data_IF_568562552542
#
_entry.id   IF_568562552542
#
_cell.length_a   1.000
_cell.length_b   1.000
_cell.length_c   1.000
_cell.angle_alpha   90.00
_cell.angle_beta   90.00
_cell.angle_gamma   90.00
#
_symmetry.space_group_name_H-M   'P 1'
#
loop_
_entity.id
_entity.type
_entity.pdbx_description
1 polymer ?
#
# COMPACT_ATOMS: atom_id res chain seq x y z
N UNK A 1 1.28 26.22 -21.13
CA UNK A 1 -0.11 25.34 -21.54
C UNK A 1 0.19 24.08 -22.51
N UNK A 2 0.28 24.33 -23.17
CA UNK A 2 -0.09 23.43 -24.93
C UNK A 2 1.12 22.12 -24.36
N UNK A 3 2.25 22.30 -23.93
CA UNK A 3 3.07 20.94 -23.70
C UNK A 3 2.85 20.13 -22.59
N UNK A 4 2.21 20.89 -21.31
CA UNK A 4 1.86 20.43 -20.06
C UNK A 4 0.64 18.88 -20.56
N UNK A 5 -0.25 20.13 -21.32
CA UNK A 5 -1.80 19.80 -21.52
C UNK A 5 -0.90 17.94 -22.83
N UNK A 6 -0.15 18.34 -23.24
CA UNK A 6 0.55 17.27 -24.55
C UNK A 6 0.61 15.88 -23.35
N UNK A 7 1.62 15.75 -22.62
CA UNK A 7 2.18 15.31 -21.42
C UNK A 7 0.85 14.21 -20.83
N UNK A 8 0.24 15.06 -20.35
CA UNK A 8 -0.91 14.92 -19.36
C UNK A 8 -1.50 13.85 -20.17
N UNK A 9 -2.22 14.62 -21.00
CA UNK A 9 -2.97 13.36 -21.92
C UNK A 9 -2.63 12.24 -22.24
N UNK A 10 -0.83 12.09 -22.73
CA UNK A 10 -0.49 10.65 -23.03
C UNK A 10 -0.11 10.10 -21.57
N UNK A 11 0.13 10.96 -20.39
CA UNK A 11 0.27 10.41 -18.92
C UNK A 11 -0.93 9.53 -18.50
N UNK A 12 -2.35 10.31 -18.37
CA UNK A 12 -3.69 10.12 -17.92
C UNK A 12 -4.48 8.90 -18.51
N UNK A 13 -4.27 8.83 -19.91
CA UNK A 13 -4.50 7.95 -20.70
C UNK A 13 -4.00 6.68 -20.28
N UNK A 14 -2.62 6.72 -20.44
CA UNK A 14 -1.34 5.55 -20.21
C UNK A 14 -2.08 4.91 -18.68
N UNK A 15 -2.08 5.80 -17.90
CA UNK A 15 -2.79 5.13 -16.80
C UNK A 15 -4.07 4.62 -16.63
N UNK A 16 -4.90 4.91 -17.22
CA UNK A 16 -6.10 4.46 -17.27
C UNK A 16 -6.38 3.47 -17.61
N UNK A 17 -5.55 3.17 -19.12
CA UNK A 17 -5.24 1.83 -20.11
C UNK A 17 -4.69 0.74 -19.08
N UNK A 18 -3.56 1.00 -18.36
CA UNK A 18 -3.16 0.04 -17.29
C UNK A 18 -3.71 -0.37 -16.20
N UNK A 19 -4.54 0.76 -15.80
CA UNK A 19 -5.29 -0.01 -14.43
C UNK A 19 -6.63 -0.60 -15.15
N UNK A 20 -7.63 -0.44 -16.48
CA UNK A 20 -8.38 -1.16 -16.80
C UNK A 20 -8.04 -2.30 -17.34
N UNK A 21 -6.71 -2.43 -17.66
CA UNK A 21 -6.52 -3.70 -18.70
C UNK A 21 -4.98 -3.91 -18.10
N UNK A 22 -4.55 -4.64 -17.14
CA UNK A 22 -3.64 -4.72 -16.50
C UNK A 22 -3.18 -5.79 -16.48
N UNK A 23 -3.42 -7.15 -17.61
CA UNK A 23 -3.77 -8.11 -18.35
C UNK A 23 -2.80 -7.91 -19.84
N UNK A 24 -2.93 -6.66 -20.52
CA UNK A 24 -2.55 -6.38 -21.80
C UNK A 24 -1.00 -6.16 -21.93
N UNK A 25 -0.59 -6.52 -22.87
CA UNK A 25 0.93 -6.27 -23.43
C UNK A 25 1.04 -5.14 -23.71
N UNK A 26 2.25 -4.42 -23.84
CA UNK A 26 2.46 -2.86 -24.46
C UNK A 26 1.89 -3.14 -25.79
N UNK A 27 2.14 -3.98 -26.84
CA UNK A 27 1.24 -4.07 -27.64
C UNK A 27 -0.16 -3.65 -28.59
N UNK A 28 -0.80 -4.24 -27.25
CA UNK A 28 -1.98 -3.85 -27.32
C UNK A 28 -2.61 -2.96 -26.68
N UNK A 29 -1.87 -2.56 -25.83
CA UNK A 29 -2.11 -0.18 -25.40
C UNK A 29 -2.11 0.06 -26.36
N UNK A 30 -0.83 -0.01 -26.81
CA UNK A 30 -0.30 0.90 -28.16
C UNK A 30 -1.31 1.20 -29.17
N UNK A 31 -1.77 -0.16 -29.36
CA UNK A 31 -3.20 -0.43 -30.30
C UNK A 31 -3.97 0.27 -29.97
N UNK A 32 -4.54 -0.03 -29.18
CA UNK A 32 -5.69 0.49 -28.29
C UNK A 32 -5.23 2.17 -28.29
N UNK A 33 -4.04 2.91 -28.30
CA UNK A 33 -4.19 4.15 -28.14
C UNK A 33 -4.58 4.89 -29.45
N UNK A 34 -3.80 4.11 -30.72
CA UNK A 34 -3.82 4.45 -31.99
C UNK A 34 -5.45 4.20 -32.70
N UNK A 35 -6.41 3.23 -31.92
CA UNK A 35 -7.76 3.39 -32.32
C UNK A 35 -8.63 4.54 -31.72
N UNK A 36 -8.21 5.14 -30.51
CA UNK A 36 -9.01 5.97 -29.61
C UNK A 36 -8.35 6.93 -30.28
N UNK A 37 -6.95 7.05 -30.01
CA UNK A 37 -6.71 8.76 -30.23
C UNK A 37 -5.37 8.80 -31.33
N UNK A 38 -5.55 8.40 -32.59
CA UNK A 38 -5.34 8.44 -33.83
C UNK A 38 -3.43 8.07 -34.12
N UNK A 39 -2.97 7.93 -32.65
CA UNK A 39 -1.33 7.20 -32.79
C UNK A 39 -1.30 6.70 -31.43
N UNK A 40 -0.20 5.30 -31.99
CA UNK A 40 0.29 4.87 -30.84
C UNK A 40 0.96 5.42 -29.91
N UNK A 41 1.51 6.79 -30.34
CA UNK A 41 2.60 7.39 -29.32
C UNK A 41 1.85 8.65 -28.21
N UNK A 42 0.12 8.05 -27.99
CA UNK A 42 -0.30 7.99 -27.18
C UNK A 42 -0.67 6.92 -25.90
N UNK A 43 -0.17 6.12 -25.75
CA UNK A 43 0.72 5.41 -24.70
C UNK A 43 1.84 5.50 -24.55
N UNK A 44 2.54 5.40 -23.24
CA UNK A 44 3.65 5.63 -22.40
C UNK A 44 3.49 4.12 -21.68
N UNK A 45 4.76 3.51 -21.64
CA UNK A 45 5.35 2.58 -20.36
C UNK A 45 5.49 3.80 -19.31
N UNK A 46 5.72 2.71 -18.25
CA UNK A 46 6.66 3.13 -17.27
C UNK A 46 7.85 4.02 -17.19
N UNK A 47 8.39 3.68 -18.08
CA UNK A 47 9.92 3.98 -18.42
C UNK A 47 9.77 5.30 -19.27
N UNK A 48 8.74 5.66 -20.19
CA UNK A 48 8.51 6.42 -21.19
C UNK A 48 7.78 7.19 -20.61
N UNK A 49 6.87 7.53 -19.13
CA UNK A 49 6.05 8.27 -18.68
C UNK A 49 7.33 8.98 -17.46
N UNK A 50 8.39 8.55 -17.29
CA UNK A 50 9.63 9.45 -16.78
C UNK A 50 10.32 10.41 -17.42
N UNK A 51 10.67 9.76 -19.21
CA UNK A 51 11.52 10.60 -19.79
C UNK A 51 10.61 11.27 -20.60
N UNK A 52 9.50 11.24 -21.04
CA UNK A 52 8.67 12.05 -21.67
C UNK A 52 8.61 13.31 -20.88
N UNK A 53 8.58 13.45 -19.91
CA UNK A 53 8.69 14.39 -18.91
C UNK A 53 9.73 15.88 -19.62
N UNK A 54 10.76 14.90 -20.11
CA UNK A 54 11.80 16.22 -20.01
C UNK A 54 11.42 17.37 -21.05
N UNK A 55 10.34 17.02 -21.73
CA UNK A 55 10.28 18.67 -22.92
C UNK A 55 9.44 19.46 -21.70
N UNK A 56 8.55 19.50 -21.24
CA UNK A 56 7.91 19.84 -20.40
C UNK A 56 8.62 20.70 -19.24
N UNK A 57 9.65 19.99 -18.54
CA UNK A 57 10.53 19.86 -17.54
C UNK A 57 11.56 21.36 -18.01
N UNK A 58 11.98 21.37 -19.65
CA UNK A 58 13.03 21.69 -20.51
C UNK A 58 12.46 23.29 -20.32
N UNK A 59 11.22 23.31 -20.89
CA UNK A 59 9.50 24.20 -21.24
C UNK A 59 9.87 24.89 -19.98
N UNK A 60 9.69 24.48 -18.95
CA UNK A 60 9.31 25.00 -17.61
C UNK A 60 10.42 25.67 -16.97
N UNK A 61 11.39 25.21 -17.03
CA UNK A 61 12.93 25.46 -16.88
C UNK A 61 12.98 26.78 -17.25
N UNK A 62 12.86 26.84 -18.91
CA UNK A 62 13.45 28.00 -19.33
C UNK A 62 12.28 29.31 -19.48
N UNK A 63 11.01 28.65 -19.50
CA UNK A 63 10.16 29.83 -18.89
C UNK A 63 10.38 30.70 -17.44
N UNK A 64 10.60 29.83 -16.80
CA UNK A 64 11.01 30.48 -15.54
C UNK A 64 12.47 31.15 -15.16
N UNK A 65 13.16 31.09 -15.96
CA UNK A 65 14.10 31.87 -16.67
C UNK A 65 14.14 32.92 -17.73
N UNK A 66 12.40 33.40 -18.02
CA UNK A 66 12.36 34.33 -19.15
C UNK A 66 12.73 34.09 -20.11
N UNK A 67 13.32 33.33 -20.94
CA UNK A 67 13.66 32.79 -22.39
C UNK A 67 12.65 32.36 -23.29
N UNK A 68 11.65 32.13 -22.61
CA UNK A 68 10.18 31.79 -23.30
C UNK A 68 9.01 33.13 -23.42
N UNK A 69 8.72 33.12 -24.78
CA UNK A 69 7.95 34.13 -24.85
C UNK A 69 6.25 33.26 -25.68
N UNK A 70 7.26 33.07 -26.43
CA UNK A 70 5.89 32.29 -27.70
C UNK A 70 6.07 31.30 -28.39
N UNK A 71 5.45 29.98 -27.55
CA UNK A 71 5.90 28.60 -27.93
C UNK A 71 5.92 28.41 -29.65
N UNK A 72 4.91 29.30 -30.27
CA UNK A 72 5.13 29.12 -31.70
C UNK A 72 5.84 29.70 -32.72
N UNK A 73 7.19 30.28 -31.69
CA UNK A 73 8.23 31.24 -32.42
C UNK A 73 9.21 29.59 -32.52
N UNK A 74 9.90 29.63 -33.85
CA UNK A 74 10.69 28.25 -33.89
C UNK A 74 12.17 28.54 -33.26
N UNK A 75 12.51 29.57 -32.93
CA UNK A 75 14.23 29.46 -32.24
C UNK A 75 13.81 29.34 -30.88
N UNK A 76 12.96 29.52 -30.29
CA UNK A 76 11.81 29.12 -28.68
C UNK A 76 11.54 27.40 -28.95
N UNK A 77 11.19 26.94 -30.11
CA UNK A 77 10.60 25.60 -29.76
C UNK A 77 12.24 25.41 -29.97
N UNK A 78 13.42 25.47 -30.95
CA UNK A 78 14.64 24.66 -30.68
C UNK A 78 15.42 25.17 -29.60
N UNK A 79 15.18 26.40 -29.11
CA UNK A 79 15.77 26.14 -26.89
C UNK A 79 14.90 24.77 -26.54
N UNK A 80 13.75 24.60 -26.81
CA UNK A 80 12.83 23.79 -26.00
C UNK A 80 13.91 22.34 -26.38
N UNK A 81 13.92 22.08 -27.43
CA UNK A 81 14.58 20.72 -28.30
C UNK A 81 15.99 20.63 -27.74
N UNK A 82 16.67 21.47 -27.64
CA UNK A 82 18.24 21.37 -27.17
C UNK A 82 18.00 20.92 -25.61
N UNK A 83 17.36 21.64 -24.89
CA UNK A 83 17.29 21.20 -23.66
C UNK A 83 16.55 19.56 -23.08
N UNK A 84 16.06 19.52 -23.53
CA UNK A 84 14.97 18.49 -23.57
C UNK A 84 16.15 17.30 -24.12
N UNK A 85 16.87 17.26 -25.39
CA UNK A 85 17.74 16.58 -25.91
C UNK A 85 18.74 16.31 -24.74
N UNK A 86 19.77 17.65 -24.13
CA UNK A 86 20.61 17.45 -23.14
C UNK A 86 19.91 16.81 -21.92
N UNK A 87 18.73 17.16 -21.62
CA UNK A 87 18.34 15.65 -20.18
C UNK A 87 17.84 14.54 -20.37
N UNK A 88 17.56 13.69 -21.99
CA UNK A 88 17.81 12.95 -22.34
C UNK A 88 18.64 12.33 -22.66
N UNK A 89 20.12 12.92 -22.73
CA UNK A 89 21.39 12.30 -22.55
C UNK A 89 21.72 12.14 -21.21
N UNK A 90 21.51 12.85 -20.42
CA UNK A 90 22.02 12.81 -19.35
C UNK A 90 21.59 12.01 -18.70
N UNK A 91 19.73 11.62 -18.71
CA UNK A 91 19.12 10.21 -18.38
C UNK A 91 19.48 8.98 -18.98
N UNK A 92 19.63 8.93 -20.41
CA UNK A 92 19.36 7.84 -21.01
C UNK A 92 21.02 7.08 -21.32
N UNK A 93 22.14 8.03 -21.05
CA UNK A 93 23.51 8.08 -21.81
C UNK A 93 23.41 8.65 -23.50
N UNK A 94 22.35 8.33 -23.97
CA UNK A 94 22.39 8.74 -25.80
C UNK A 94 20.70 9.57 -25.87
N UNK A 95 20.95 10.43 -26.96
CA UNK A 95 19.70 10.64 -27.61
C UNK A 95 19.58 10.14 -28.86
N UNK A 96 19.12 10.23 -29.45
CA UNK A 96 18.35 9.72 -30.95
C UNK A 96 18.32 10.94 -31.78
N UNK A 97 17.07 11.49 -31.44
CA UNK A 97 16.46 12.73 -31.95
C UNK A 97 17.10 13.93 -32.40
N UNK A 98 17.22 14.73 -33.26
CA UNK A 98 17.79 15.77 -33.76
C UNK A 98 16.74 16.78 -32.83
N UNK A 99 17.69 18.17 -32.89
CA UNK A 99 16.94 19.24 -31.88
C UNK A 99 15.66 19.86 -32.94
N UNK A 100 15.94 19.54 -34.28
CA UNK A 100 15.00 19.82 -35.55
C UNK A 100 13.80 19.05 -35.23
N UNK A 101 13.57 17.73 -34.76
CA UNK A 101 12.50 16.47 -34.96
C UNK A 101 11.96 17.32 -33.52
N UNK A 102 12.59 17.37 -32.31
CA UNK A 102 11.98 17.80 -31.27
C UNK A 102 11.33 19.07 -30.94
N UNK A 103 11.60 20.51 -32.12
CA UNK A 103 11.16 21.49 -32.36
C UNK A 103 9.69 21.21 -33.10
N UNK A 104 9.82 19.88 -33.79
CA UNK A 104 9.01 20.18 -34.64
C UNK A 104 7.54 19.15 -33.65
N UNK A 105 7.92 18.37 -32.52
CA UNK A 105 7.05 17.86 -32.08
C UNK A 105 6.47 19.18 -30.88
N UNK A 106 7.08 19.82 -30.45
CA UNK A 106 6.45 21.19 -29.56
C UNK A 106 6.13 21.68 -30.56
N UNK A 107 6.06 22.13 -32.17
CA UNK A 107 5.13 22.77 -32.55
C UNK A 107 3.53 21.81 -32.94
N UNK A 108 4.00 20.81 -33.35
CA UNK A 108 2.47 19.57 -33.19
C UNK A 108 2.03 20.16 -32.03
N UNK A 109 2.49 19.89 -30.67
CA UNK A 109 2.05 19.96 -29.93
C UNK A 109 1.31 21.24 -29.12
N UNK A 110 1.94 22.82 -29.79
CA UNK A 110 0.96 23.59 -30.09
C UNK A 110 -0.30 24.19 -30.66
N UNK A 111 0.07 23.73 -32.10
CA UNK A 111 -1.05 22.86 -32.87
C UNK A 111 -2.12 22.33 -32.70
N UNK A 112 -1.98 20.79 -32.23
CA UNK A 112 -3.26 20.27 -31.37
C UNK A 112 -3.77 20.82 -30.19
N UNK A 113 -3.20 21.14 -29.19
CA UNK A 113 -4.03 22.38 -28.32
C UNK A 113 -4.63 23.57 -28.81
N UNK A 114 -4.21 24.65 -29.74
CA UNK A 114 -5.00 25.26 -30.25
C UNK A 114 -6.40 24.97 -31.08
N UNK A 115 -6.34 23.71 -31.65
CA UNK A 115 -7.52 22.47 -32.09
C UNK A 115 -8.25 21.90 -31.07
N UNK A 116 -7.96 22.09 -29.49
CA UNK A 116 -8.69 21.43 -28.59
C UNK A 116 -8.64 19.90 -28.62
N UNK A 117 -7.48 19.37 -29.25
CA UNK A 117 -7.21 17.93 -28.98
C UNK A 117 -6.90 17.44 -27.54
N UNK A 118 -6.39 18.02 -26.89
CA UNK A 118 -6.01 17.49 -25.61
C UNK A 118 -6.66 18.08 -24.23
N UNK A 119 -8.37 18.73 -24.93
CA UNK A 119 -9.14 19.66 -23.61
C UNK A 119 -8.51 20.77 -22.90
N UNK A 120 -8.94 21.45 -22.09
CA UNK A 120 -9.10 22.45 -21.01
C UNK A 120 -8.50 22.11 -19.85
N UNK A 121 -6.97 22.50 -19.71
CA UNK A 121 -6.31 22.00 -18.70
C UNK A 121 -6.14 22.87 -17.00
N UNK A 122 -6.19 22.81 -16.16
CA UNK A 122 -5.50 23.63 -14.89
C UNK A 122 -4.45 23.09 -14.64
N UNK A 123 -3.28 24.44 -14.75
CA UNK A 123 -1.98 24.03 -13.95
C UNK A 123 -2.06 24.99 -13.07
N UNK A 124 -1.46 24.76 -11.65
CA UNK A 124 -1.32 25.22 -10.26
C UNK A 124 0.24 25.69 -10.24
N UNK A 125 1.05 26.38 -9.76
CA UNK A 125 2.38 26.36 -9.20
C UNK A 125 2.53 26.64 -7.84
N UNK A 126 3.14 26.28 -7.38
CA UNK A 126 3.44 25.98 -5.68
C UNK A 126 5.14 26.38 -5.61
N UNK A 127 4.80 27.42 -4.80
CA UNK A 127 6.13 28.50 -4.15
C UNK A 127 6.24 27.92 -3.00
N UNK A 128 6.79 26.63 -2.53
CA UNK A 128 7.49 25.85 -0.91
C UNK A 128 8.28 27.29 -0.52
N UNK A 129 7.97 27.35 0.82
CA UNK A 129 9.07 28.13 1.33
C UNK A 129 10.93 27.70 1.93
N UNK A 130 11.39 29.01 1.68
CA UNK A 130 12.71 28.27 1.86
C UNK A 130 13.09 28.26 0.41
N UNK A 131 14.80 27.49 0.30
CA UNK A 131 15.37 27.41 -1.17
C UNK A 131 14.79 26.04 -1.66
N UNK A 132 13.09 25.78 -1.68
CA UNK A 132 12.87 24.77 -2.08
C UNK A 132 12.54 24.58 -3.94
N UNK A 133 12.33 23.70 -4.72
CA UNK A 133 12.40 23.55 -6.15
C UNK A 133 10.83 23.92 -6.00
N UNK A 134 10.00 25.12 -7.32
CA UNK A 134 8.45 25.06 -7.26
C UNK A 134 8.31 24.09 -7.95
N UNK A 135 6.95 23.60 -7.87
CA UNK A 135 6.39 22.67 -8.21
C UNK A 135 5.21 22.62 -8.84
N UNK A 136 4.99 22.54 -10.30
CA UNK A 136 4.11 22.22 -11.14
C UNK A 136 2.90 21.66 -11.11
N UNK A 137 2.03 21.45 -10.45
CA UNK A 137 0.64 20.59 -10.49
C UNK A 137 -0.07 20.76 -11.10
N UNK A 138 -1.04 19.77 -12.30
CA UNK A 138 -1.52 19.63 -13.43
C UNK A 138 -2.94 19.07 -13.12
N UNK A 139 -4.10 19.30 -12.96
CA UNK A 139 -4.89 18.59 -12.49
C UNK A 139 -5.82 18.58 -14.49
N UNK A 140 -6.61 17.27 -14.52
CA UNK A 140 -7.12 16.50 -15.54
C UNK A 140 -8.58 17.91 -15.81
N UNK A 141 -8.78 17.67 -17.25
CA UNK A 141 -10.29 18.20 -17.42
C UNK A 141 -11.25 17.90 -17.43
N UNK A 142 -12.10 18.40 -16.93
CA UNK A 142 -13.56 17.87 -16.73
C UNK A 142 -14.22 18.11 -15.17
N UNK A 143 -15.13 17.70 -14.60
CA UNK A 143 -15.57 17.55 -13.54
C UNK A 143 -14.51 16.37 -12.49
N UNK A 144 -14.00 16.94 -11.21
CA UNK A 144 -13.75 15.76 -10.36
C UNK A 144 -14.92 14.88 -10.15
N UNK A 145 -15.50 13.91 -10.98
CA UNK A 145 -16.15 12.98 -9.83
C UNK A 145 -16.33 12.89 -8.48
N UNK A 146 -17.02 13.73 -8.08
CA UNK A 146 -17.39 13.95 -6.81
C UNK A 146 -17.80 12.44 -6.18
N UNK A 147 -17.18 11.46 -6.04
CA UNK A 147 -17.78 10.29 -5.01
C UNK A 147 -18.20 10.71 -3.68
N UNK A 148 -19.58 10.15 -3.26
CA UNK A 148 -19.88 10.10 -2.24
C UNK A 148 -19.83 9.02 -1.51
N UNK A 149 -19.24 8.70 0.08
CA UNK A 149 -18.80 7.45 0.39
C UNK A 149 -18.51 7.36 1.70
N UNK A 150 -19.24 6.58 2.89
CA UNK A 150 -19.31 6.12 4.03
C UNK A 150 -18.87 4.40 4.44
N UNK A 151 -18.23 4.51 5.25
CA UNK A 151 -17.86 3.35 5.78
C UNK A 151 -18.08 2.90 7.10
N UNK A 152 -18.76 2.11 7.82
CA UNK A 152 -19.16 1.83 9.73
C UNK A 152 -18.11 0.42 10.18
N UNK A 153 -17.19 0.76 11.00
CA UNK A 153 -17.15 -0.39 11.86
C UNK A 153 -17.25 -0.31 13.32
N UNK A 154 -17.98 -1.71 13.88
CA UNK A 154 -17.98 -1.96 14.83
C UNK A 154 -16.85 -2.49 15.30
N UNK A 155 -16.61 -1.89 16.42
CA UNK A 155 -15.47 -2.07 17.37
C UNK A 155 -15.57 -2.62 18.77
N UNK A 156 -15.37 -4.23 19.54
CA UNK A 156 -15.68 -4.21 20.52
C UNK A 156 -14.48 -4.99 21.41
N UNK A 157 -14.73 -5.05 23.02
CA UNK A 157 -13.61 -6.39 23.40
C UNK A 157 -14.65 -7.55 23.30
N UNK A 158 -13.61 -8.51 23.63
CA UNK A 158 -14.50 -10.27 23.72
C UNK A 158 -15.84 -10.33 24.13
N UNK A 159 -16.26 -9.51 24.87
CA UNK A 159 -17.41 -9.40 25.80
C UNK A 159 -18.46 -8.60 25.17
N UNK A 160 -18.32 -8.01 24.24
CA UNK A 160 -18.89 -7.09 23.40
C UNK A 160 -19.48 -6.12 24.09
N UNK A 161 -18.18 -5.34 24.37
CA UNK A 161 -18.65 -3.65 24.71
C UNK A 161 -17.29 -2.79 23.64
N UNK A 162 -18.50 -1.92 23.40
CA UNK A 162 -17.46 -0.92 22.75
C UNK A 162 -16.18 -0.73 22.87
N UNK A 163 -15.37 -0.63 21.99
CA UNK A 163 -14.03 -0.14 22.38
C UNK A 163 -13.46 1.55 21.73
N UNK A 164 -13.32 2.11 22.08
CA UNK A 164 -12.48 3.61 21.64
C UNK A 164 -11.13 3.45 21.63
N UNK A 165 -10.57 4.08 20.87
CA UNK A 165 -8.89 4.45 20.47
C UNK A 165 -8.32 3.03 20.53
N UNK A 166 -8.77 2.46 19.26
CA UNK A 166 -7.98 1.90 18.46
C UNK A 166 -8.09 2.33 16.96
N UNK A 167 -6.71 2.32 16.26
CA UNK A 167 -6.63 3.10 15.11
C UNK A 167 -6.31 1.74 13.59
N UNK A 168 -7.28 2.09 12.77
CA UNK A 168 -6.82 1.64 11.77
C UNK A 168 -6.61 2.46 10.51
N UNK A 169 -6.03 1.39 9.81
CA UNK A 169 -5.30 1.82 8.09
C UNK A 169 -6.09 1.58 7.44
N UNK A 170 -6.78 2.14 6.30
CA UNK A 170 -7.35 2.00 4.92
C UNK A 170 -6.57 1.76 3.65
N UNK A 171 -6.48 0.52 3.19
CA UNK A 171 -5.71 0.54 1.87
C UNK A 171 -6.35 0.29 0.92
N UNK A 172 -6.04 0.35 -0.74
CA UNK A 172 -6.88 0.11 -1.45
C UNK A 172 -6.19 -0.87 -2.32
N UNK A 173 -5.20 -1.87 -1.77
CA UNK A 173 -4.77 -3.29 -1.73
C UNK A 173 -5.08 -4.22 -0.94
N UNK A 174 -5.39 -5.79 -0.97
CA UNK A 174 -5.39 -6.47 0.08
C UNK A 174 -4.63 -6.64 0.85
N UNK A 175 -2.91 -6.16 0.44
CA UNK A 175 -1.60 -6.32 1.61
C UNK A 175 -1.68 -5.49 2.14
N UNK A 176 -2.09 -4.82 2.12
CA UNK A 176 -2.29 -4.28 3.44
C UNK A 176 -0.69 -3.70 4.33
N UNK A 177 0.31 -3.39 3.54
CA UNK A 177 1.23 -3.21 3.95
C UNK A 177 1.78 -1.67 4.41
N UNK A 178 1.97 -2.15 5.97
CA UNK A 178 2.14 -0.55 6.79
C UNK A 178 3.34 0.18 6.24
N UNK A 179 2.73 1.46 6.04
CA UNK A 179 3.04 2.93 5.50
C UNK A 179 2.57 2.68 3.93
N UNK A 180 1.28 2.03 3.53
CA UNK A 180 0.83 2.69 2.23
C UNK A 180 -0.52 2.96 2.40
N UNK A 181 -1.05 3.59 3.90
CA UNK A 181 -2.17 3.59 4.16
C UNK A 181 -2.99 4.74 3.86
N UNK A 182 -3.85 4.98 2.91
CA UNK A 182 -4.58 6.14 2.07
C UNK A 182 -5.26 6.85 2.77
N UNK A 183 -5.48 6.72 4.30
CA UNK A 183 -6.40 7.20 4.87
C UNK A 183 -6.18 6.30 6.87
N UNK A 184 -6.05 6.72 7.59
CA UNK A 184 -6.51 6.68 9.25
C UNK A 184 -7.35 7.02 9.74
N UNK A 185 -8.20 5.93 11.09
CA UNK A 185 -8.93 6.79 11.67
C UNK A 185 -8.77 6.22 13.08
N UNK A 186 -9.34 6.83 14.18
CA UNK A 186 -9.57 6.02 15.06
C UNK A 186 -11.37 5.31 15.69
N UNK A 187 -11.10 4.49 16.26
CA UNK A 187 -12.68 4.10 17.14
C UNK A 187 -12.94 5.07 17.64
N UNK A 188 -14.44 5.03 17.85
CA UNK A 188 -15.66 5.87 19.06
C UNK A 188 -15.76 4.64 19.99
N UNK A 189 -16.31 5.14 20.90
CA UNK A 189 -16.41 3.93 22.19
C UNK A 189 -18.35 4.01 21.57
N UNK A 190 -18.70 4.59 20.43
CA UNK A 190 -20.06 4.07 20.17
C UNK A 190 -20.00 2.45 19.67
N UNK A 191 -21.34 1.98 19.10
CA UNK A 191 -21.65 0.99 18.45
C UNK A 191 -20.95 0.86 17.61
N UNK A 192 -21.17 2.19 16.51
CA UNK A 192 -20.16 1.94 14.95
C UNK A 192 -19.50 3.65 15.01
N UNK A 193 -18.34 3.38 14.92
CA UNK A 193 -17.54 4.58 14.00
C UNK A 193 -17.67 4.52 12.51
N UNK A 194 -17.93 5.76 12.17
CA UNK A 194 -18.07 6.20 11.15
C UNK A 194 -17.39 6.85 10.30
N UNK A 195 -16.66 6.51 8.93
CA UNK A 195 -16.07 7.41 8.25
C UNK A 195 -15.99 7.96 6.95
N UNK A 196 -15.73 9.02 6.57
CA UNK A 196 -16.06 9.41 5.07
C UNK A 196 -14.72 9.04 4.50
N UNK A 197 -14.55 8.22 3.17
CA UNK A 197 -13.96 8.34 2.39
C UNK A 197 -14.30 8.59 1.19
N UNK A 198 -14.60 9.79 0.73
CA UNK A 198 -14.60 10.45 -0.40
C UNK A 198 -13.45 10.93 -1.27
N UNK A 199 -12.90 11.05 -0.74
CA UNK A 199 -11.85 12.22 -0.64
C UNK A 199 -10.06 10.81 -1.47
N UNK A 200 -10.51 9.76 -1.02
CA UNK A 200 -9.98 8.44 -1.30
C UNK A 200 -10.15 7.68 -2.16
N UNK A 201 -12.12 7.72 -2.33
CA UNK A 201 -12.46 7.29 -4.15
C UNK A 201 -12.08 7.66 -5.00
N UNK A 202 -11.68 6.24 -6.14
CA UNK A 202 -11.01 6.59 -7.22
C UNK A 202 -12.08 6.07 -8.67
N UNK A 203 -13.16 5.55 -8.24
CA UNK A 203 -14.50 5.20 -8.48
C UNK A 203 -15.48 5.17 -8.36
N UNK A 204 -16.88 5.29 -8.60
CA UNK A 204 -18.54 5.12 -8.38
C UNK A 204 -18.80 3.58 -7.43
N UNK A 205 -17.90 2.69 -7.57
CA UNK A 205 -17.70 1.86 -6.76
C UNK A 205 -16.49 1.24 -6.72
N UNK A 206 -15.79 1.13 -5.36
CA UNK A 206 -14.65 0.64 -4.99
C UNK A 206 -14.54 -0.21 -3.87
N UNK A 207 -13.70 -1.00 -3.45
CA UNK A 207 -13.25 -1.62 -2.65
C UNK A 207 -12.08 -1.44 -1.54
N UNK A 208 -11.95 -1.40 -0.36
CA UNK A 208 -10.91 -0.49 0.65
C UNK A 208 -10.79 -1.55 1.47
N UNK A 209 -9.50 -1.94 1.63
CA UNK A 209 -9.14 -2.93 2.66
C UNK A 209 -8.38 -2.16 3.97
N UNK A 210 -8.87 -3.26 5.14
CA UNK A 210 -8.48 -2.19 6.16
C UNK A 210 -7.54 -2.81 7.66
N UNK A 211 -7.23 -2.38 8.07
CA UNK A 211 -5.88 -3.42 9.27
C UNK A 211 -5.79 -2.75 10.22
N UNK A 212 -6.12 -2.73 11.70
CA UNK A 212 -5.56 -2.12 12.62
C UNK A 212 -4.37 -2.45 13.04
N UNK A 213 -3.84 -0.87 13.36
CA UNK A 213 -2.80 -0.64 13.39
C UNK A 213 -1.91 -0.59 15.04
N UNK A 214 -2.89 -0.47 15.91
CA UNK A 214 -3.39 -0.25 17.08
C UNK A 214 -4.30 -0.31 17.93
N UNK A 215 -4.34 -1.32 18.58
CA UNK A 215 -5.60 -1.20 19.68
C UNK A 215 -5.42 -0.05 20.81
N UNK A 216 -6.92 -0.17 21.21
CA UNK A 216 -6.65 0.59 22.49
C UNK A 216 -6.00 0.20 23.97
N UNK A 217 -6.01 1.32 24.63
CA UNK A 217 -4.65 0.94 26.20
C UNK A 217 -5.91 -0.72 26.97
N UNK A 218 -4.47 -1.06 27.19
CA UNK A 218 -4.86 -2.22 27.39
C UNK A 218 -5.06 -3.83 26.56
N UNK A 219 -5.38 -3.49 25.34
CA UNK A 219 -5.90 -4.58 24.63
C UNK A 219 -4.90 -4.72 23.45
N UNK A 220 -4.96 -6.07 22.75
CA UNK A 220 -3.89 -6.56 21.80
C UNK A 220 -4.65 -5.98 20.57
N UNK A 221 -3.81 -6.11 19.48
CA UNK A 221 -4.66 -5.46 18.47
C UNK A 221 -5.05 -6.71 17.29
N UNK A 222 -5.83 -6.89 16.34
CA UNK A 222 -6.18 -7.64 15.80
C UNK A 222 -5.05 -7.53 14.13
N UNK A 223 -4.83 -8.82 14.49
CA UNK A 223 -3.83 -8.91 12.95
C UNK A 223 -4.65 -9.19 12.04
N UNK A 224 -5.78 -9.55 11.75
CA UNK A 224 -6.84 -9.52 10.47
C UNK A 224 -6.44 -8.12 9.19
N UNK A 225 -6.61 -8.45 8.29
CA UNK A 225 -7.04 -7.73 7.57
C UNK A 225 -8.88 -7.84 6.89
N UNK A 226 -9.36 -6.82 6.68
CA UNK A 226 -10.77 -7.04 6.61
C UNK A 226 -11.22 -6.03 5.26
N UNK A 227 -12.64 -6.11 4.64
CA UNK A 227 -12.57 -5.64 3.68
C UNK A 227 -13.76 -4.79 3.61
N UNK A 228 -14.29 -3.81 2.78
CA UNK A 228 -15.51 -3.42 2.59
C UNK A 228 -16.03 -3.13 0.84
N UNK A 229 -16.99 -3.15 0.41
CA UNK A 229 -17.07 -2.30 -0.82
C UNK A 229 -18.19 -1.12 -1.22
N UNK A 230 -17.43 -0.05 -1.11
CA UNK A 230 -18.46 1.39 -1.12
C UNK A 230 -18.97 1.65 -2.09
N UNK A 231 -20.16 1.81 -2.70
CA UNK A 231 -20.90 2.48 -3.62
C UNK A 231 -21.14 3.93 -3.50
N UNK A 232 -21.06 4.94 -4.51
CA UNK A 232 -21.48 6.05 -3.98
C UNK A 232 -22.97 5.92 -4.23
N UNK A 233 -23.97 5.48 -5.20
CA UNK A 233 -25.16 5.24 -4.89
C UNK A 233 -26.07 4.74 -4.08
N UNK A 234 -24.99 4.05 -3.28
CA UNK A 234 -25.84 3.15 -2.05
C UNK A 234 -25.09 3.91 -0.70
N UNK A 235 -24.46 3.91 -0.54
CA UNK A 235 -23.44 4.53 0.36
C UNK A 235 -22.83 5.81 0.98
N UNK A 236 -23.99 6.74 0.08
CA UNK A 236 -23.52 8.50 0.21
C UNK A 236 -23.51 9.07 1.47
N UNK A 237 -24.34 8.41 2.78
CA UNK A 237 -24.01 9.23 3.55
C UNK A 237 -23.91 8.13 4.84
N UNK A 238 -24.03 9.00 5.88
CA UNK A 238 -23.42 8.15 7.20
C UNK A 238 -24.22 7.23 7.77
N UNK A 239 -25.38 7.44 6.95
CA UNK A 239 -26.53 6.67 7.54
C UNK A 239 -26.63 4.77 6.44
N UNK A 240 -26.47 5.24 5.59
CA UNK A 240 -26.12 4.34 4.37
C UNK A 240 -24.83 3.58 4.19
N UNK A 241 -24.19 3.73 5.54
CA UNK A 241 -22.43 3.52 5.54
C UNK A 241 -22.50 2.21 5.35
N UNK A 242 -21.38 1.79 4.22
CA UNK A 242 -21.18 0.40 4.45
C UNK A 242 -20.38 -0.19 5.59
N UNK A 243 -21.02 -1.38 5.16
CA UNK A 243 -20.60 -2.22 7.06
C UNK A 243 -19.34 -2.89 6.53
N UNK A 244 -18.09 -2.91 7.22
CA UNK A 244 -16.93 -3.53 7.32
C UNK A 244 -17.21 -4.82 7.71
N UNK A 245 -16.55 -5.76 7.55
CA UNK A 245 -16.65 -7.36 7.98
C UNK A 245 -17.63 -7.34 7.77
N UNK A 246 -18.71 -6.74 6.81
CA UNK A 246 -20.01 -7.46 7.12
C UNK A 246 -21.15 -7.07 8.25
N UNK A 247 -20.55 -6.10 9.16
CA UNK A 247 -20.96 -5.36 10.32
C UNK A 247 -21.01 -6.28 11.43
N UNK A 248 -20.11 -7.73 11.29
CA UNK A 248 -19.42 -7.91 12.83
C UNK A 248 -18.44 -7.42 13.49
N UNK A 249 -18.41 -7.64 14.56
CA UNK A 249 -17.51 -6.49 15.54
C UNK A 249 -16.12 -6.99 14.96
N UNK A 250 -15.24 -6.20 14.96
CA UNK A 250 -13.80 -6.72 15.24
C UNK A 250 -13.52 -6.38 16.90
N UNK A 251 -12.65 -7.83 17.24
CA UNK A 251 -12.68 -8.13 18.66
C UNK A 251 -11.03 -7.45 18.81
N UNK A 252 -10.91 -6.93 20.24
CA UNK A 252 -9.68 -7.48 20.90
C UNK A 252 -9.99 -7.94 22.33
N UNK A 253 -8.51 -8.76 22.23
CA UNK A 253 -8.79 -9.43 23.88
C UNK A 253 -7.70 -8.38 25.09
N UNK A 254 -8.00 -8.86 26.28
CA UNK A 254 -7.10 -8.38 27.12
C UNK A 254 -5.52 -9.06 26.82
N UNK A 255 -4.32 -8.81 27.11
CA UNK A 255 -2.99 -9.19 27.30
C UNK A 255 -3.87 -10.61 28.09
N UNK A 256 -3.14 -11.45 27.54
CA UNK A 256 -3.59 -13.24 28.38
C UNK A 256 -2.38 -13.29 28.45
N UNK A 257 -1.46 -13.91 30.22
CA UNK A 257 -0.79 -14.41 30.15
C UNK A 257 -0.54 -15.64 29.53
N UNK A 258 0.86 -16.31 29.39
CA UNK A 258 1.59 -17.64 29.41
C UNK A 258 0.83 -18.49 29.90
N UNK A 259 -0.58 -19.14 28.95
CA UNK A 259 -0.60 -20.54 29.57
C UNK A 259 -0.10 -21.59 28.11
N UNK A 260 1.29 -22.00 28.27
CA UNK A 260 1.67 -22.60 27.50
C UNK A 260 3.04 -23.49 28.46
N UNK A 261 2.69 -24.37 29.18
CA UNK A 261 3.61 -25.17 29.73
C UNK A 261 4.29 -26.30 29.12
N UNK A 262 5.38 -26.35 28.90
CA UNK A 262 5.44 -28.10 28.54
C UNK A 262 5.94 -28.45 29.77
N UNK A 263 5.65 -29.40 30.04
CA UNK A 263 6.05 -30.64 30.96
C UNK A 263 6.70 -31.86 30.64
N UNK A 264 8.55 -31.98 30.66
CA UNK A 264 8.98 -33.41 30.10
C UNK A 264 8.74 -33.96 31.61
N UNK A 265 8.00 -35.30 31.37
CA UNK A 265 7.92 -36.15 32.74
C UNK A 265 8.87 -37.37 32.10
N UNK A 266 8.71 -38.19 33.18
CA UNK A 266 9.07 -39.89 33.38
C UNK A 266 7.51 -40.54 32.87
N UNK A 267 7.69 -41.65 33.03
CA UNK A 267 6.95 -43.05 32.60
C UNK A 267 5.87 -42.92 33.87
N UNK A 268 6.44 -42.04 35.35
CA UNK A 268 5.62 -42.39 36.33
C UNK A 268 4.89 -40.86 36.55
N UNK A 269 4.89 -40.01 36.10
CA UNK A 269 4.53 -38.18 35.55
C UNK A 269 5.66 -37.68 36.41
N UNK A 270 6.72 -37.77 37.03
CA UNK A 270 7.91 -36.82 37.76
C UNK A 270 8.30 -36.08 36.78
N UNK A 271 8.11 -34.74 36.52
CA UNK A 271 9.32 -33.47 35.58
C UNK A 271 10.88 -34.07 35.81
N UNK A 272 10.94 -34.08 34.90
CA UNK A 272 12.54 -34.27 34.75
C UNK A 272 13.26 -33.31 33.51
N UNK A 273 14.25 -32.54 34.04
CA UNK A 273 14.84 -32.07 32.89
C UNK A 273 16.22 -31.71 33.48
N UNK A 274 17.36 -31.27 33.16
CA UNK A 274 17.25 -30.20 31.46
C UNK A 274 16.70 -30.81 30.80
N UNK A 275 15.53 -30.65 29.42
CA UNK A 275 15.75 -31.44 28.30
C UNK A 275 15.56 -30.26 26.77
N UNK A 276 16.42 -30.35 25.71
CA UNK A 276 15.86 -29.05 24.53
C UNK A 276 14.97 -29.71 23.62
N UNK A 277 13.77 -28.77 23.42
CA UNK A 277 13.06 -28.84 22.42
C UNK A 277 13.21 -27.79 21.53
N UNK A 278 13.28 -28.44 19.99
CA UNK A 278 13.27 -27.83 18.99
C UNK A 278 11.38 -27.53 18.47
N UNK A 279 11.16 -26.09 18.17
CA UNK A 279 10.17 -25.56 17.63
C UNK A 279 10.36 -24.35 16.29
N UNK A 280 9.08 -25.30 15.46
CA UNK A 280 9.18 -24.97 14.32
C UNK A 280 7.77 -24.38 14.10
N UNK A 281 7.94 -22.73 13.98
CA UNK A 281 6.53 -22.53 13.34
C UNK A 281 5.82 -22.80 11.63
N UNK A 282 4.66 -22.76 11.59
CA UNK A 282 4.55 -23.12 10.03
C UNK A 282 4.11 -21.48 9.43
N UNK A 283 4.00 -20.69 10.22
CA UNK A 283 3.17 -19.85 9.68
C UNK A 283 4.35 -18.31 10.03
N UNK A 284 4.82 -18.23 11.22
CA UNK A 284 5.44 -16.85 11.67
C UNK A 284 7.11 -16.95 11.62
N UNK A 285 7.70 -18.27 10.62
CA UNK A 285 9.01 -18.43 10.48
C UNK A 285 10.15 -18.79 11.95
N UNK A 286 9.43 -19.03 13.04
CA UNK A 286 10.28 -19.40 14.23
C UNK A 286 10.79 -20.57 14.12
N UNK A 287 12.10 -20.62 14.27
CA UNK A 287 12.69 -22.01 14.00
C UNK A 287 13.87 -21.75 15.40
N UNK A 288 13.78 -22.42 16.56
CA UNK A 288 14.56 -22.15 17.84
C UNK A 288 14.39 -23.30 18.58
N UNK A 289 15.43 -23.37 19.47
CA UNK A 289 15.66 -24.41 20.55
C UNK A 289 14.89 -23.34 22.26
N UNK A 290 14.57 -24.50 22.67
CA UNK A 290 14.25 -23.85 24.05
C UNK A 290 14.48 -25.15 25.32
N UNK A 291 15.50 -24.71 26.30
CA UNK A 291 15.93 -25.63 27.21
C UNK A 291 14.82 -25.88 28.34
N UNK A 292 14.47 -26.87 29.04
CA UNK A 292 13.40 -27.09 30.32
C UNK A 292 14.68 -26.77 31.43
N UNK A 293 13.78 -26.51 32.61
CA UNK A 293 14.72 -26.28 33.65
C UNK A 293 15.07 -27.64 34.15
N UNK A 294 15.75 -27.79 35.68
CA UNK A 294 16.05 -29.27 36.26
C UNK A 294 15.02 -29.81 36.48
N UNK A 295 13.72 -29.54 36.44
CA UNK A 295 12.13 -30.68 36.45
C UNK A 295 11.24 -30.81 35.59
N UNK A 296 12.02 -30.60 34.45
CA UNK A 296 10.94 -30.56 33.13
C UNK A 296 10.38 -29.50 32.60
N UNK A 297 10.55 -28.27 33.46
CA UNK A 297 9.05 -27.59 33.19
C UNK A 297 9.81 -26.26 32.14
N UNK A 298 9.06 -25.85 31.41
CA UNK A 298 9.62 -24.77 30.40
C UNK A 298 8.31 -23.80 30.27
N UNK A 299 8.42 -22.60 30.44
CA UNK A 299 7.71 -21.38 30.39
C UNK A 299 7.90 -20.20 29.84
N UNK A 300 6.93 -20.17 28.79
CA UNK A 300 7.21 -19.32 27.31
C UNK A 300 6.33 -18.04 27.48
N UNK A 301 7.20 -16.75 27.00
CA UNK A 301 5.80 -15.69 27.42
C UNK A 301 6.12 -14.98 26.03
N UNK A 302 5.32 -13.99 25.58
CA UNK A 302 4.79 -13.42 24.01
C UNK A 302 4.81 -12.18 24.52
N UNK A 303 5.36 -11.21 25.22
CA UNK A 303 5.19 -10.30 26.18
C UNK A 303 6.25 -9.23 26.05
N UNK A 304 7.76 -9.57 25.54
CA UNK A 304 8.67 -9.12 25.69
C UNK A 304 9.75 -9.78 24.54
N UNK A 305 9.79 -9.03 23.24
CA UNK A 305 10.15 -9.55 21.95
C UNK A 305 11.91 -9.70 22.57
N UNK A 306 12.84 -9.15 23.32
CA UNK A 306 13.82 -9.18 23.67
C UNK A 306 14.34 -9.88 25.02
N UNK A 307 13.27 -10.49 25.68
CA UNK A 307 13.12 -11.21 26.89
C UNK A 307 13.44 -12.82 26.41
N UNK A 308 13.94 -13.85 27.59
CA UNK A 308 14.53 -14.93 27.46
C UNK A 308 13.20 -15.42 27.64
N UNK A 309 12.99 -16.83 26.98
CA UNK A 309 11.77 -17.70 26.52
C UNK A 309 10.62 -16.84 25.78
N UNK A 310 11.03 -15.82 25.04
CA UNK A 310 10.14 -15.68 24.10
C UNK A 310 9.87 -16.32 22.71
N UNK A 311 8.40 -16.68 22.57
CA UNK A 311 7.63 -17.15 21.39
C UNK A 311 6.75 -16.11 20.89
N UNK A 312 6.36 -15.87 19.83
CA UNK A 312 5.08 -15.38 19.35
C UNK A 312 4.14 -16.40 19.40
N UNK A 313 2.65 -16.41 19.66
CA UNK A 313 1.98 -16.95 19.76
C UNK A 313 1.33 -17.45 18.67
N UNK A 314 0.97 -18.79 18.24
CA UNK A 314 1.10 -19.76 16.74
C UNK A 314 1.00 -21.10 17.06
N UNK A 315 0.91 -21.65 15.88
CA UNK A 315 0.91 -23.10 15.49
C UNK A 315 2.59 -23.47 15.67
N UNK A 316 2.69 -24.31 16.20
CA UNK A 316 4.10 -24.97 16.44
C UNK A 316 4.23 -26.91 16.12
N UNK A 317 5.28 -27.32 15.58
CA UNK A 317 5.73 -28.65 15.50
C UNK A 317 6.95 -28.54 16.34
N UNK A 318 6.58 -29.04 17.95
CA UNK A 318 7.41 -29.46 18.89
C UNK A 318 8.49 -30.86 18.54
N UNK A 319 9.94 -30.69 18.73
CA UNK A 319 10.39 -32.08 18.48
C UNK A 319 11.66 -32.12 19.77
N UNK A 320 11.71 -33.00 20.31
CA UNK A 320 12.75 -33.36 21.36
C UNK A 320 14.21 -33.57 20.47
N UNK A 321 15.07 -32.33 21.53
CA UNK A 321 16.59 -32.71 20.33
C UNK A 321 17.36 -33.56 21.34
N UNK A 322 17.33 -33.15 22.46
CA UNK A 322 18.51 -33.65 23.62
C UNK A 322 17.78 -34.09 24.99
N UNK A 323 17.72 -35.16 24.71
CA UNK A 323 16.85 -35.84 26.48
C UNK A 323 17.77 -35.61 27.40
N UNK A 324 16.82 -35.66 28.08
CA UNK A 324 17.32 -35.66 30.03
C UNK A 324 18.56 -36.40 30.00
N UNK A 325 19.62 -36.08 31.06
CA UNK A 325 20.36 -37.32 31.76
C UNK A 325 20.23 -38.16 32.18
N UNK A 326 20.76 -39.23 31.46
CA UNK A 326 19.94 -40.90 32.17
C UNK A 326 18.90 -41.22 31.18
N UNK A 327 17.87 -40.44 30.54
CA UNK A 327 17.01 -41.09 29.94
C UNK A 327 17.42 -41.19 27.68
N UNK A 328 16.68 -42.56 27.85
CA UNK A 328 16.57 -42.61 26.01
C UNK A 328 15.93 -41.36 25.85
N UNK A 329 16.25 -41.06 24.55
CA UNK A 329 15.43 -39.97 23.76
C UNK A 329 14.03 -40.80 23.24
N UNK A 330 12.71 -39.77 23.73
CA UNK A 330 11.41 -40.41 23.80
C UNK A 330 11.16 -41.22 21.93
N UNK A 331 10.53 -42.28 22.68
CA UNK A 331 10.57 -43.50 21.30
C UNK A 331 9.27 -43.19 20.50
N UNK A 332 9.20 -42.29 19.63
CA UNK A 332 8.61 -41.53 18.07
C UNK A 332 8.54 -40.52 17.83
N UNK A 333 9.57 -40.43 17.19
CA UNK A 333 9.20 -38.99 16.16
C UNK A 333 7.56 -38.92 15.81
N UNK A 334 7.10 -38.64 16.89
CA UNK A 334 6.03 -37.72 16.41
C UNK A 334 5.68 -36.08 17.05
N UNK A 335 5.55 -35.36 15.82
CA UNK A 335 5.33 -34.01 15.92
C UNK A 335 4.29 -33.76 16.96
N UNK A 336 4.69 -33.07 18.65
CA UNK A 336 3.64 -32.69 18.98
C UNK A 336 2.94 -31.46 18.17
N UNK A 337 2.01 -31.47 18.45
CA UNK A 337 0.95 -30.20 17.66
C UNK A 337 0.96 -29.44 19.44
N UNK A 338 1.88 -28.82 19.58
CA UNK A 338 1.90 -27.62 20.58
C UNK A 338 1.21 -26.20 19.67
N UNK A 339 -0.20 -26.29 20.07
CA UNK A 339 -0.54 -24.95 19.47
C UNK A 339 -1.08 -24.29 20.50
N UNK A 340 0.19 -23.20 20.77
CA UNK A 340 0.25 -21.72 21.92
C UNK A 340 -1.06 -21.34 21.33
N UNK A 341 -2.54 -20.87 21.66
CA UNK A 341 -3.23 -20.25 21.59
C UNK A 341 -2.80 -19.42 22.56
N UNK A 342 -2.83 -18.10 22.06
CA UNK A 342 -2.91 -16.75 22.28
C UNK A 342 -4.72 -17.35 22.81
N UNK A 343 -5.45 -17.42 23.60
CA UNK A 343 -7.19 -17.71 23.90
C UNK A 343 -7.62 -16.42 23.89
N UNK A 344 -7.89 -16.63 22.55
CA UNK A 344 -8.97 -15.33 22.09
C UNK A 344 -9.77 -16.02 21.46
N UNK A 345 -10.98 -15.99 21.79
CA UNK A 345 -12.25 -16.82 21.65
C UNK A 345 -12.88 -16.37 20.68
#
# INVERSE_FOLDING_TARGET
MPLLAAYCQKWFYSRMLDEKHPDWSVTQKKNQAKEDLGSQFYYYTEEERITGSAMVQAAAWLAGADKLSDLSDHDQQMLIAHERNLTMKAANGFVNETDEEVARWVANSVAAYAEGEYGQWEAYIYYPGGNLQPIITVLPPGPIDEFEGWIKIKKTDLSGNNLAGATFGIYVDSGCQSGTEVMTFTTTGDEWTYVDVKNIMTSSTQTFYLKELSAPEDYVPSGSSYNVTVSSTNNSTKETAAAVNGGVAIKNGLPQPPEGVVNKVDQDGNGIGPATFHFKSLTNSVDADFETDENGELQFQWTDPDGEDYIQPGEYTVTEEIAPPGYEHGHKDMPGWLILTSQVP
#
